data_IF_330276245920
#
_entry.id   IF_330276245920
#
_cell.length_a   1.000
_cell.length_b   1.000
_cell.length_c   1.000
_cell.angle_alpha   90.00
_cell.angle_beta   90.00
_cell.angle_gamma   90.00
#
_symmetry.space_group_name_H-M   'P 1'
#
loop_
_entity.id
_entity.type
_entity.pdbx_description
1 polymer ?
#
# COMPACT_ATOMS: atom_id res chain seq x y z
N UNK A 1 -69.53 18.65 10.12
CA UNK A 1 -69.03 17.48 8.78
C UNK A 1 -68.83 16.47 9.20
N UNK A 2 -69.31 15.08 9.23
CA UNK A 2 -69.32 13.46 9.51
C UNK A 2 -68.67 12.84 8.76
N UNK A 3 -68.09 11.73 9.34
CA UNK A 3 -67.24 10.51 8.94
C UNK A 3 -66.16 10.40 8.63
N UNK A 4 -65.13 9.19 9.21
CA UNK A 4 -65.47 8.56 10.01
C UNK A 4 -63.86 7.68 10.00
N UNK A 5 -63.13 6.95 11.13
CA UNK A 5 -62.19 6.07 11.30
C UNK A 5 -62.87 4.82 10.78
N UNK A 6 -62.30 3.66 10.19
CA UNK A 6 -62.58 2.25 10.01
C UNK A 6 -61.36 1.70 9.73
N UNK A 7 -61.31 0.43 10.08
CA UNK A 7 -60.07 -0.48 10.89
C UNK A 7 -60.49 -1.66 10.51
N UNK A 8 -58.90 -2.92 10.09
CA UNK A 8 -58.99 -4.41 9.82
C UNK A 8 -58.92 -4.76 8.36
N UNK A 9 -58.68 -5.76 7.84
CA UNK A 9 -56.94 -6.00 8.33
C UNK A 9 -56.26 -7.41 7.23
N UNK A 10 -55.06 -7.69 8.22
CA UNK A 10 -54.46 -8.54 7.31
C UNK A 10 -55.06 -10.24 7.63
N UNK A 11 -54.87 -11.13 5.93
CA UNK A 11 -54.65 -12.58 6.61
C UNK A 11 -54.69 -13.16 5.32
N UNK A 12 -53.77 -14.13 5.04
CA UNK A 12 -52.54 -14.96 4.04
C UNK A 12 -53.56 -15.59 2.89
N UNK A 13 -52.91 -16.16 2.03
CA UNK A 13 -53.05 -17.09 0.70
C UNK A 13 -51.33 -17.78 0.67
N UNK A 14 -51.24 -18.71 1.37
CA UNK A 14 -50.19 -20.09 1.34
C UNK A 14 -50.43 -20.45 -0.36
N UNK A 15 -49.23 -20.68 -0.89
CA UNK A 15 -49.26 -22.28 -0.99
C UNK A 15 -47.82 -22.06 -1.92
N UNK A 16 -46.85 -22.77 -1.34
CA UNK A 16 -45.68 -23.42 -2.40
C UNK A 16 -44.25 -24.20 -1.57
N UNK A 17 -44.70 -24.91 -1.27
CA UNK A 17 -43.73 -25.92 -0.30
C UNK A 17 -43.32 -27.30 -1.19
N UNK A 18 -41.80 -27.28 -1.30
CA UNK A 18 -41.54 -28.49 -1.28
C UNK A 18 -39.80 -28.44 -0.43
N UNK A 19 -39.68 -28.71 0.64
CA UNK A 19 -38.49 -28.87 0.92
C UNK A 19 -38.30 -30.28 1.77
N UNK A 20 -38.66 -31.58 1.62
CA UNK A 20 -38.43 -32.81 1.96
C UNK A 20 -37.50 -34.15 1.30
N UNK A 21 -36.34 -34.34 2.00
CA UNK A 21 -35.69 -35.33 1.95
C UNK A 21 -34.56 -35.93 1.77
N UNK A 22 -33.86 -35.53 2.93
CA UNK A 22 -33.21 -36.62 3.56
C UNK A 22 -31.81 -37.50 3.32
N UNK A 23 -30.18 -37.09 3.87
CA UNK A 23 -29.38 -37.94 3.53
C UNK A 23 -28.08 -37.49 3.93
N UNK A 24 -27.61 -37.67 5.38
CA UNK A 24 -26.32 -38.32 5.76
C UNK A 24 -26.00 -38.90 5.34
N UNK A 25 -24.41 -38.73 5.39
CA UNK A 25 -23.28 -39.77 4.84
C UNK A 25 -23.02 -40.64 3.79
N UNK A 26 -21.56 -40.58 4.12
CA UNK A 26 -20.33 -41.46 3.00
C UNK A 26 -19.81 -40.83 1.79
N UNK A 27 -18.49 -40.47 1.96
CA UNK A 27 -17.76 -40.67 1.22
C UNK A 27 -17.92 -41.52 -0.89
N UNK A 28 -17.39 -40.66 -1.69
CA UNK A 28 -16.40 -41.02 -2.90
C UNK A 28 -15.81 -39.55 -3.93
N UNK A 29 -15.04 -39.64 -4.48
CA UNK A 29 -14.31 -38.58 -5.23
C UNK A 29 -15.05 -37.84 -6.53
N UNK A 30 -15.61 -36.83 -6.26
CA UNK A 30 -15.58 -36.15 -7.65
C UNK A 30 -14.68 -35.44 -8.08
N UNK A 31 -13.53 -36.20 -8.93
CA UNK A 31 -12.92 -35.32 -10.09
C UNK A 31 -13.64 -34.26 -10.81
N UNK A 32 -13.78 -32.87 -10.04
CA UNK A 32 -14.56 -32.01 -10.79
C UNK A 32 -12.59 -31.51 -11.31
N UNK A 33 -13.01 -31.00 -12.49
CA UNK A 33 -11.59 -29.95 -13.38
C UNK A 33 -12.13 -29.13 -12.53
N UNK A 34 -10.91 -28.41 -11.53
CA UNK A 34 -10.70 -27.04 -11.08
C UNK A 34 -11.02 -26.08 -12.10
N UNK A 35 -12.61 -25.46 -11.75
CA UNK A 35 -12.33 -24.20 -12.27
C UNK A 35 -11.13 -23.20 -12.32
N UNK A 36 -11.40 -23.00 -13.85
CA UNK A 36 -10.23 -22.07 -13.97
C UNK A 36 -9.70 -21.21 -13.57
N UNK A 37 -8.41 -20.93 -12.66
CA UNK A 37 -8.16 -19.77 -11.58
C UNK A 37 -7.35 -19.04 -12.75
N UNK A 38 -8.18 -17.69 -12.37
CA UNK A 38 -8.50 -16.43 -13.85
C UNK A 38 -6.93 -15.90 -13.02
N UNK A 39 -6.80 -16.24 -14.49
CA UNK A 39 -5.01 -15.67 -14.78
C UNK A 39 -5.01 -14.54 -14.18
N UNK A 40 -4.92 -13.95 -13.11
CA UNK A 40 -4.57 -12.56 -12.49
C UNK A 40 -3.30 -11.94 -12.81
N UNK A 41 -3.47 -11.53 -14.56
CA UNK A 41 -2.72 -10.88 -14.74
C UNK A 41 -2.59 -9.49 -14.09
N UNK A 42 -1.94 -9.17 -12.88
CA UNK A 42 -1.65 -8.24 -12.53
C UNK A 42 -0.13 -7.93 -13.15
N UNK A 43 -0.79 -6.42 -13.81
CA UNK A 43 0.08 -5.68 -13.70
C UNK A 43 1.50 -5.07 -13.05
N UNK A 44 1.86 -6.06 -12.16
CA UNK A 44 2.54 -6.22 -10.83
C UNK A 44 3.43 -5.12 -11.27
N UNK A 45 4.08 -3.43 -10.74
CA UNK A 45 4.85 -2.62 -11.37
C UNK A 45 5.68 -3.10 -10.39
N UNK A 46 6.69 -4.14 -10.79
CA UNK A 46 8.29 -4.23 -10.01
C UNK A 46 8.98 -4.26 -11.57
N UNK A 47 9.63 -3.14 -11.75
CA UNK A 47 10.91 -2.95 -12.29
C UNK A 47 11.87 -2.75 -11.87
N UNK A 48 13.05 -3.62 -12.52
CA UNK A 48 14.41 -3.71 -12.21
C UNK A 48 15.18 -2.66 -13.12
N UNK A 49 14.64 -1.97 -14.07
CA UNK A 49 15.10 -0.82 -14.38
C UNK A 49 15.16 0.56 -13.67
N UNK A 50 16.05 1.51 -13.88
CA UNK A 50 16.21 2.33 -13.63
C UNK A 50 15.04 3.55 -13.42
N UNK A 51 14.24 4.13 -12.72
CA UNK A 51 12.90 5.04 -12.80
C UNK A 51 13.63 6.46 -12.24
N UNK A 52 13.16 7.60 -12.45
CA UNK A 52 13.45 8.72 -11.67
C UNK A 52 11.72 9.25 -11.78
N UNK A 53 12.16 10.27 -10.85
CA UNK A 53 10.82 10.84 -10.16
C UNK A 53 11.24 11.70 -9.23
N UNK A 54 9.63 13.04 -9.61
CA UNK A 54 9.94 14.38 -8.97
C UNK A 54 9.01 14.33 -7.46
N UNK A 55 9.70 14.04 -6.42
CA UNK A 55 8.43 14.38 -4.98
C UNK A 55 8.76 15.11 -4.38
N UNK A 56 6.97 16.18 -5.02
CA UNK A 56 6.79 17.21 -4.45
C UNK A 56 6.36 17.32 -3.06
N UNK A 57 7.19 18.56 -2.27
CA UNK A 57 6.41 18.88 -0.97
C UNK A 57 4.72 19.33 -0.75
N UNK A 58 4.10 18.91 0.15
CA UNK A 58 2.71 19.26 0.80
C UNK A 58 1.58 18.07 -0.40
N UNK A 59 2.38 17.16 -0.65
CA UNK A 59 1.20 16.51 -1.52
C UNK A 59 0.37 15.40 0.06
N UNK A 60 -1.03 15.53 -0.37
CA UNK A 60 -1.37 14.66 0.55
C UNK A 60 -1.37 13.00 0.07
N UNK A 61 -1.06 12.09 1.21
CA UNK A 61 -0.98 10.87 1.39
C UNK A 61 -1.35 10.15 0.24
N UNK A 62 -2.82 10.58 0.10
CA UNK A 62 -3.88 9.98 -0.77
C UNK A 62 -3.74 10.67 -1.94
N UNK A 63 -3.05 11.37 -2.61
CA UNK A 63 -2.65 12.46 -3.83
C UNK A 63 -2.07 10.72 -4.85
N UNK A 64 -2.79 11.03 -6.37
CA UNK A 64 -2.86 10.33 -7.22
C UNK A 64 -1.21 10.77 -8.09
N UNK A 65 -0.65 11.78 -7.77
CA UNK A 65 0.99 12.34 -8.18
C UNK A 65 1.82 11.76 -7.52
N UNK A 66 1.44 10.49 -6.10
CA UNK A 66 2.34 9.85 -4.89
C UNK A 66 2.72 8.85 -6.32
N UNK A 67 4.02 9.04 -6.58
CA UNK A 67 5.37 7.84 -6.99
C UNK A 67 5.38 6.95 -6.92
N UNK A 68 4.57 5.81 -7.20
CA UNK A 68 4.11 4.20 -7.22
C UNK A 68 5.21 3.90 -7.60
N UNK A 69 6.43 3.04 -6.69
CA UNK A 69 7.25 2.05 -6.91
C UNK A 69 6.96 0.49 -6.77
N UNK A 70 5.71 -0.18 -6.61
CA UNK A 70 5.26 -1.00 -6.10
C UNK A 70 3.93 -1.57 -6.35
N UNK A 71 3.58 -2.48 -6.36
CA UNK A 71 1.70 -2.38 -6.47
C UNK A 71 1.57 -3.79 -6.66
N UNK A 72 0.89 -4.65 -5.83
CA UNK A 72 0.13 -6.05 -6.26
C UNK A 72 -1.06 -6.00 -5.92
N UNK A 73 -1.96 -6.87 -5.74
CA UNK A 73 -3.62 -7.40 -5.29
C UNK A 73 -3.62 -6.42 -3.99
N UNK A 74 -2.75 -6.96 -2.83
CA UNK A 74 -2.79 -6.23 -1.55
C UNK A 74 -2.27 -5.58 -0.53
N UNK A 75 -1.11 -5.05 -1.39
CA UNK A 75 -0.14 -4.08 -1.09
C UNK A 75 0.10 -3.07 -2.22
N UNK A 76 0.65 -1.92 -1.56
CA UNK A 76 1.28 -0.47 -2.72
C UNK A 76 1.62 0.26 -1.91
N UNK A 77 2.96 0.50 -2.51
CA UNK A 77 4.03 1.34 -2.26
C UNK A 77 4.36 2.73 -3.13
N UNK A 78 4.47 3.39 -2.30
CA UNK A 78 4.74 5.47 -2.93
C UNK A 78 5.91 5.67 -2.17
N UNK A 79 6.60 6.50 -3.06
CA UNK A 79 7.92 7.67 -2.76
C UNK A 79 6.94 9.08 -1.93
N UNK A 80 7.61 9.70 -1.26
CA UNK A 80 7.15 10.83 -0.54
C UNK A 80 7.94 11.32 -0.06
N UNK A 81 7.67 12.56 -0.13
CA UNK A 81 8.09 14.09 0.54
C UNK A 81 7.68 14.53 1.80
N UNK A 82 8.16 14.34 2.85
CA UNK A 82 7.54 15.39 4.00
C UNK A 82 8.51 15.99 4.93
N UNK A 83 8.27 17.35 5.11
CA UNK A 83 9.42 18.19 5.66
C UNK A 83 10.89 17.81 5.87
N UNK A 84 11.12 17.96 4.34
CA UNK A 84 12.34 17.35 3.96
C UNK A 84 13.10 16.29 4.48
N UNK A 85 12.34 15.29 4.88
CA UNK A 85 11.97 13.53 5.10
C UNK A 85 12.09 12.84 4.01
N UNK A 86 12.40 11.54 3.51
CA UNK A 86 12.44 10.70 2.60
C UNK A 86 11.76 10.18 2.76
N UNK A 87 10.36 9.76 2.45
CA UNK A 87 9.26 8.87 3.02
C UNK A 87 8.98 7.43 1.99
N UNK A 88 8.57 6.39 2.54
CA UNK A 88 7.97 5.23 1.84
C UNK A 88 6.54 5.19 2.46
N UNK A 89 5.60 5.15 1.61
CA UNK A 89 3.95 5.58 2.19
C UNK A 89 3.97 3.35 1.49
N UNK A 90 2.94 3.18 2.63
CA UNK A 90 2.37 1.49 2.36
C UNK A 90 0.92 1.38 2.59
N UNK A 91 0.55 0.93 1.57
CA UNK A 91 -0.87 0.87 1.72
C UNK A 91 -1.46 -0.96 1.61
N UNK A 92 -2.57 -1.11 2.22
CA UNK A 92 -3.38 -2.15 2.11
C UNK A 92 -4.66 -2.26 1.33
N UNK A 93 -4.79 -3.01 0.79
CA UNK A 93 -6.05 -3.21 -0.10
C UNK A 93 -7.15 -4.06 0.99
N UNK A 94 -8.14 -3.03 1.53
CA UNK A 94 -9.07 -3.47 2.33
C UNK A 94 -10.74 -3.05 2.21
N UNK A 95 -11.33 -4.24 1.55
CA UNK A 95 -12.71 -4.50 0.90
C UNK A 95 -12.74 -3.88 -0.26
N UNK A 96 -11.71 -3.84 -1.22
CA UNK A 96 -11.30 -3.44 -2.48
C UNK A 96 -10.63 -1.79 -2.33
N UNK A 97 -10.59 -1.00 -1.38
CA UNK A 97 -9.77 -0.02 -1.44
C UNK A 97 -8.73 0.13 -0.62
N UNK A 98 -7.74 1.06 -0.75
CA UNK A 98 -6.47 1.14 -0.68
C UNK A 98 -6.46 1.90 0.97
N UNK A 99 -6.30 1.44 1.62
CA UNK A 99 -6.31 2.23 3.38
C UNK A 99 -4.56 1.99 3.49
N UNK A 100 -4.10 3.54 3.47
CA UNK A 100 -3.06 3.94 4.17
C UNK A 100 -2.48 2.63 5.68
N UNK A 101 -1.61 2.30 6.37
CA UNK A 101 -1.18 1.64 7.13
C UNK A 101 -0.40 2.28 8.46
N UNK A 102 -0.29 3.54 7.62
CA UNK A 102 0.38 5.29 8.72
C UNK A 102 -0.15 4.96 9.86
N UNK A 103 0.08 5.40 10.70
CA UNK A 103 0.13 5.50 12.23
C UNK A 103 -0.52 7.45 12.40
N UNK A 104 -1.44 7.91 11.63
CA UNK A 104 -1.09 9.10 11.04
C UNK A 104 -2.95 10.06 11.63
N UNK A 105 -2.45 10.59 12.82
CA UNK A 105 -3.68 11.29 13.59
C UNK A 105 -3.94 12.48 12.54
N UNK A 106 -3.60 12.98 12.00
CA UNK A 106 -3.73 14.43 10.86
C UNK A 106 -3.26 13.82 9.39
N UNK A 107 -4.71 14.45 8.60
CA UNK A 107 -4.55 14.00 7.02
C UNK A 107 -3.42 14.84 6.09
N UNK A 108 -2.81 15.85 6.24
CA UNK A 108 -2.16 16.79 5.76
C UNK A 108 -0.29 16.30 5.73
N UNK A 109 -0.35 15.60 7.00
CA UNK A 109 1.25 15.06 6.99
C UNK A 109 1.67 13.38 7.27
N UNK A 110 2.62 13.04 6.76
CA UNK A 110 3.15 11.45 7.62
C UNK A 110 4.72 12.00 7.71
N UNK A 111 5.11 11.82 8.96
CA UNK A 111 6.58 11.76 9.64
C UNK A 111 6.88 10.46 9.91
N UNK A 112 6.07 9.46 9.95
CA UNK A 112 6.73 7.90 10.51
C UNK A 112 5.60 6.92 9.38
N UNK A 113 6.14 5.44 9.62
CA UNK A 113 5.75 4.46 9.18
C UNK A 113 5.90 3.37 9.81
N UNK A 114 5.08 2.55 9.24
CA UNK A 114 4.89 0.68 10.19
C UNK A 114 5.92 0.68 9.85
N UNK A 115 6.67 0.24 10.44
CA UNK A 115 8.00 -0.61 10.50
C UNK A 115 8.15 -2.43 9.59
N UNK A 116 7.05 -2.51 10.56
CA UNK A 116 6.40 -3.98 9.71
C UNK A 116 6.69 -4.43 8.96
N UNK A 117 5.86 -3.66 7.76
CA UNK A 117 5.50 -3.86 6.24
C UNK A 117 6.70 -3.17 5.38
N UNK A 118 7.58 -1.77 5.76
CA UNK A 118 8.26 -1.43 5.00
C UNK A 118 9.51 -0.69 6.52
N UNK A 119 10.60 -0.56 5.48
CA UNK A 119 11.43 0.16 6.60
C UNK A 119 12.44 1.06 5.35
N UNK A 120 13.24 2.13 5.90
CA UNK A 120 13.80 2.58 4.83
C UNK A 120 14.89 3.61 5.57
N UNK A 121 15.98 3.89 4.84
CA UNK A 121 17.30 4.11 5.72
C UNK A 121 18.42 4.72 5.01
N UNK A 122 18.82 6.07 5.18
CA UNK A 122 19.97 6.62 4.50
C UNK A 122 21.39 5.34 4.86
N UNK A 123 21.68 5.63 3.22
CA UNK A 123 22.91 4.75 3.70
C UNK A 123 24.41 5.96 3.37
N UNK A 124 23.85 7.32 3.90
CA UNK A 124 25.20 8.16 3.50
C UNK A 124 25.31 8.44 2.09
N UNK A 125 26.34 8.81 1.53
CA UNK A 125 26.70 9.99 0.72
C UNK A 125 27.11 8.67 -0.41
N UNK A 126 26.44 8.66 -1.65
CA UNK A 126 26.91 7.74 -2.84
C UNK A 126 27.01 8.56 -3.72
N UNK A 127 27.95 7.61 -5.04
CA UNK A 127 28.36 8.18 -5.90
C UNK A 127 27.16 7.83 -7.75
N UNK A 128 26.22 6.89 -7.48
CA UNK A 128 25.78 6.20 -8.36
C UNK A 128 24.86 5.23 -7.26
N UNK A 129 23.66 5.67 -8.07
CA UNK A 129 22.41 4.24 -7.55
C UNK A 129 23.36 3.07 -7.22
N UNK A 130 23.63 2.21 -7.86
CA UNK A 130 24.09 0.76 -7.51
C UNK A 130 25.18 1.00 -6.68
N UNK A 131 25.65 2.01 -5.81
CA UNK A 131 26.27 1.41 -4.38
C UNK A 131 24.95 1.45 -3.68
N UNK A 132 24.15 1.74 -3.92
CA UNK A 132 22.95 1.29 -2.54
C UNK A 132 22.82 -0.10 -2.52
N UNK A 133 23.80 -1.25 -1.63
CA UNK A 133 23.28 -2.37 -1.67
C UNK A 133 23.05 -2.57 -0.31
N UNK A 134 22.96 -1.93 0.52
CA UNK A 134 22.21 -2.58 1.33
C UNK A 134 21.12 -3.14 1.87
N UNK A 135 20.56 -4.38 2.13
CA UNK A 135 19.25 -4.98 2.23
C UNK A 135 18.61 -5.00 4.02
N UNK A 136 17.59 -4.11 4.08
CA UNK A 136 17.07 -4.07 5.27
C UNK A 136 16.52 -5.15 6.17
N UNK A 137 16.61 -5.47 6.62
CA UNK A 137 16.08 -6.60 8.08
C UNK A 137 14.80 -5.92 8.75
N UNK A 138 13.78 -6.63 7.95
CA UNK A 138 12.24 -6.08 8.78
C UNK A 138 11.66 -6.80 9.59
N UNK A 139 11.19 -6.59 11.08
CA UNK A 139 10.71 -6.80 11.99
C UNK A 139 10.11 -8.05 11.96
N UNK A 140 10.61 -9.17 12.97
CA UNK A 140 9.62 -10.59 12.81
C UNK A 140 8.63 -11.02 13.56
N UNK A 141 8.23 -9.35 14.54
CA UNK A 141 7.01 -9.70 15.09
C UNK A 141 6.10 -8.80 14.41
N UNK A 142 4.79 -9.05 15.10
CA UNK A 142 3.93 -8.46 14.34
C UNK A 142 3.49 -7.47 15.16
N UNK A 143 4.25 -6.85 15.88
CA UNK A 143 4.09 -5.71 17.07
C UNK A 143 3.87 -4.11 15.46
N UNK A 144 3.46 -3.32 16.26
CA UNK A 144 3.17 -2.14 15.16
C UNK A 144 4.53 -1.43 15.70
N UNK A 145 5.14 -1.15 14.49
CA UNK A 145 6.78 -0.55 14.96
C UNK A 145 6.15 1.26 13.91
N UNK A 146 5.91 1.82 14.81
CA UNK A 146 6.22 3.12 14.30
C UNK A 146 8.12 4.04 14.61
N UNK A 147 8.35 4.55 12.75
CA UNK A 147 9.98 4.64 12.24
C UNK A 147 9.75 6.03 12.02
N UNK A 148 10.65 6.75 12.08
CA UNK A 148 10.98 8.34 11.40
C UNK A 148 10.90 7.76 9.92
N UNK A 149 10.67 8.97 9.24
CA UNK A 149 11.31 9.00 7.64
C UNK A 149 12.40 9.82 8.44
N UNK A 150 13.68 9.15 7.39
CA UNK A 150 15.60 9.52 7.67
C UNK A 150 15.09 10.98 6.77
N UNK A 151 16.08 11.76 7.29
CA UNK A 151 16.42 13.24 6.37
C UNK A 151 16.71 13.37 4.92
N UNK A 152 15.90 13.89 4.20
CA UNK A 152 16.23 13.64 2.90
C UNK A 152 17.85 14.40 2.72
N UNK A 153 18.79 14.39 2.03
CA UNK A 153 20.29 14.83 1.74
C UNK A 153 20.87 14.59 0.26
N UNK A 154 21.23 15.78 -0.41
CA UNK A 154 21.87 15.43 -1.92
C UNK A 154 22.52 14.98 -1.89
N UNK A 155 22.57 13.82 -2.95
CA UNK A 155 23.84 12.91 -2.92
C UNK A 155 23.58 11.52 -1.99
N UNK A 156 22.70 11.67 -1.63
CA UNK A 156 22.69 10.10 -0.58
C UNK A 156 22.01 9.12 -1.30
N UNK A 157 22.25 7.79 -0.78
CA UNK A 157 21.83 6.64 -1.12
C UNK A 157 20.62 6.32 -0.11
N UNK A 158 19.56 5.63 -0.54
CA UNK A 158 18.57 5.21 0.70
C UNK A 158 18.33 3.88 0.40
N UNK A 159 18.53 2.57 1.03
CA UNK A 159 17.60 1.43 0.92
C UNK A 159 16.50 1.09 1.75
N UNK A 160 15.67 0.46 1.25
CA UNK A 160 14.30 0.24 1.37
C UNK A 160 13.91 -1.32 1.63
N UNK A 161 13.34 -1.85 2.23
CA UNK A 161 12.97 -3.44 2.15
C UNK A 161 11.23 -2.80 2.55
N UNK A 162 10.30 -3.73 1.93
CA UNK A 162 9.24 -4.31 1.80
C UNK A 162 8.86 -5.43 1.53
N UNK A 163 7.47 -5.91 2.45
CA UNK A 163 6.72 -6.84 2.44
C UNK A 163 5.75 -6.55 1.04
N UNK A 164 5.65 -8.15 0.32
CA UNK A 164 4.61 -8.21 -0.75
C UNK A 164 3.40 -8.66 -0.39
N UNK A 165 2.80 -8.77 -0.72
CA UNK A 165 1.55 -9.76 -0.36
C UNK A 165 1.73 -11.45 0.20
N UNK A 166 2.68 -11.92 -0.59
CA UNK A 166 3.18 -13.25 -0.14
C UNK A 166 4.74 -13.24 1.41
N UNK A 167 4.52 -11.73 1.75
CA UNK A 167 5.23 -11.68 2.93
C UNK A 167 6.63 -12.05 2.34
N UNK A 168 6.85 -12.01 0.75
CA UNK A 168 8.36 -11.99 0.27
C UNK A 168 8.89 -10.70 0.31
N UNK A 169 10.26 -10.23 1.16
CA UNK A 169 10.77 -8.99 1.11
C UNK A 169 11.58 -8.63 -0.17
N UNK A 170 11.56 -7.70 -0.66
CA UNK A 170 11.63 -7.31 -1.29
C UNK A 170 12.79 -5.79 -1.29
N UNK A 171 13.41 -5.44 -2.15
CA UNK A 171 14.62 -4.02 -1.83
C UNK A 171 14.31 -3.32 -2.58
N UNK A 172 14.50 -2.28 -2.80
CA UNK A 172 14.35 -0.70 -3.46
C UNK A 172 15.58 0.15 -3.16
N UNK A 173 16.33 0.42 -3.69
CA UNK A 173 17.50 1.80 -3.88
C UNK A 173 16.71 3.07 -4.20
N UNK A 174 17.16 3.88 -3.89
CA UNK A 174 17.40 5.30 -4.11
C UNK A 174 18.47 6.02 -3.86
N UNK A 175 18.38 7.16 -5.01
CA UNK A 175 19.88 7.77 -5.00
C UNK A 175 18.80 9.62 -5.03
N UNK A 176 18.63 10.49 -3.92
CA UNK A 176 18.77 11.75 -4.33
C UNK A 176 19.38 12.70 -5.03
N UNK A 177 18.98 12.80 -6.64
CA UNK A 177 20.12 13.30 -7.69
C UNK A 177 19.86 15.12 -8.13
N UNK A 178 18.82 15.81 -7.15
CA UNK A 178 18.66 16.79 -7.32
C UNK A 178 17.42 17.59 -6.08
N UNK A 179 17.47 18.65 -5.98
CA UNK A 179 16.53 19.42 -4.96
C UNK A 179 15.65 20.82 -5.75
N UNK A 180 14.80 21.17 -5.63
CA UNK A 180 14.23 22.84 -5.46
C UNK A 180 14.18 23.41 -4.10
N UNK A 181 14.07 24.67 -3.70
CA UNK A 181 14.29 25.30 -2.46
C UNK A 181 12.65 26.15 -3.13
N UNK A 182 11.62 26.33 -1.86
CA UNK A 182 10.54 27.72 -2.06
C UNK A 182 11.75 28.85 -1.42
N UNK A 183 10.63 30.03 -1.96
CA UNK A 183 11.09 31.38 -1.99
C UNK A 183 11.72 31.42 0.09
N UNK A 184 11.12 30.59 1.18
CA UNK A 184 11.90 30.24 2.41
C UNK A 184 13.37 29.60 2.07
N UNK A 185 13.52 29.22 1.48
CA UNK A 185 14.84 28.10 1.57
C UNK A 185 14.23 26.90 1.80
N UNK A 186 13.23 26.32 2.23
CA UNK A 186 12.30 25.00 2.72
C UNK A 186 12.67 24.25 1.38
N UNK A 187 12.72 22.93 1.42
CA UNK A 187 12.61 21.50 0.31
C UNK A 187 11.36 21.65 -0.06
N UNK A 188 11.23 22.28 -1.19
CA UNK A 188 9.70 22.03 -2.35
C UNK A 188 9.44 20.78 -2.68
N UNK A 189 10.66 20.28 -3.58
CA UNK A 189 10.66 19.12 -4.40
C UNK A 189 12.07 18.20 -4.05
N UNK A 190 12.22 17.11 -4.50
CA UNK A 190 13.43 16.35 -4.90
C UNK A 190 13.45 15.80 -5.82
N UNK A 191 14.19 15.40 -6.97
CA UNK A 191 14.40 14.38 -7.99
C UNK A 191 15.33 13.08 -6.96
N UNK A 192 14.54 12.12 -7.64
CA UNK A 192 14.82 10.53 -7.43
C UNK A 192 14.87 9.52 -8.63
N UNK A 193 16.38 8.92 -8.08
CA UNK A 193 16.24 7.83 -8.93
C UNK A 193 16.44 7.06 -8.27
N UNK A 194 15.82 5.67 -8.65
CA UNK A 194 15.06 4.85 -7.57
C UNK A 194 14.74 3.06 -8.79
N UNK A 195 15.44 1.55 -8.14
CA UNK A 195 15.10 0.95 -8.80
C UNK A 195 15.03 -0.56 -7.83
N UNK A 196 14.45 -1.49 -8.05
CA UNK A 196 14.66 -2.95 -7.91
C UNK A 196 15.77 -3.60 -7.81
N UNK A 197 16.23 -4.57 -6.76
CA UNK A 197 16.95 -5.42 -6.73
C UNK A 197 17.76 -6.17 -5.58
#
# INVERSE_FOLDING_TARGET
MKMRLFWLPCLMFLFGTFCASCGSDDNEPTDEPGAGGTEVKGDYTATTAVKTAVLKYNLKWSSAEIPVYYEDFNRKYGLYLSRGCLGVLSFIRQSGVWNSTFPSYNAFEVQSYNGLYVMIEDVGKVNSLPEVIKKLILPDDNRYYVKDFPVAQPNHGYAVAFKTENDEVKYLRILITDYTLDHNGTVAALTVQYQLY
#
